data_IF_682083550062
#
_entry.id   IF_682083550062
#
_cell.length_a   1.000
_cell.length_b   1.000
_cell.length_c   1.000
_cell.angle_alpha   90.00
_cell.angle_beta   90.00
_cell.angle_gamma   90.00
#
_symmetry.space_group_name_H-M   'P 1'
#
loop_
_entity.id
_entity.type
_entity.pdbx_description
1 polymer ?
#
# COMPACT_ATOMS: atom_id res chain seq x y z
N UNK A 1 24.23 34.49 -23.03
CA UNK A 1 23.33 33.64 -23.58
C UNK A 1 23.17 32.74 -22.26
N UNK A 2 23.00 32.26 -21.10
CA UNK A 2 23.55 31.60 -19.97
C UNK A 2 22.10 30.70 -19.81
N UNK A 3 22.73 29.27 -20.34
CA UNK A 3 22.22 27.57 -19.60
C UNK A 3 20.90 27.22 -19.49
N UNK A 4 19.86 26.31 -20.11
CA UNK A 4 19.17 25.56 -19.86
C UNK A 4 20.14 24.41 -19.02
N UNK A 5 19.48 23.64 -18.15
CA UNK A 5 19.93 22.75 -17.38
C UNK A 5 18.70 21.67 -17.80
N UNK A 6 19.51 20.48 -18.67
CA UNK A 6 18.92 19.74 -19.42
C UNK A 6 18.32 18.72 -18.15
N UNK A 7 17.14 18.51 -18.25
CA UNK A 7 15.88 18.09 -17.34
C UNK A 7 16.78 16.43 -17.77
N UNK A 8 17.00 15.67 -17.40
CA UNK A 8 17.24 13.81 -17.38
C UNK A 8 15.88 13.44 -17.42
N UNK A 9 15.10 12.39 -18.29
CA UNK A 9 14.64 11.83 -18.09
C UNK A 9 14.74 10.54 -16.79
N UNK A 10 14.09 11.14 -15.81
CA UNK A 10 14.00 10.12 -14.99
C UNK A 10 12.71 9.51 -15.26
N UNK A 11 12.87 8.49 -16.21
CA UNK A 11 11.85 7.14 -15.84
C UNK A 11 11.91 6.62 -14.86
N UNK A 12 11.40 6.94 -13.93
CA UNK A 12 11.16 6.40 -12.83
C UNK A 12 10.50 5.31 -12.79
N UNK A 13 11.25 4.34 -13.10
CA UNK A 13 10.22 2.22 -13.13
C UNK A 13 9.65 2.50 -12.01
N UNK A 14 8.17 2.39 -12.38
CA UNK A 14 6.84 2.40 -11.29
C UNK A 14 6.90 1.06 -10.99
N UNK A 15 7.65 0.85 -9.55
CA UNK A 15 7.19 -0.50 -8.45
C UNK A 15 6.29 -0.83 -8.87
N UNK A 16 6.07 -2.27 -9.55
CA UNK A 16 5.21 -3.13 -9.36
C UNK A 16 5.51 -4.36 -8.34
N UNK A 17 4.47 -4.77 -7.20
CA UNK A 17 4.75 -5.81 -6.62
C UNK A 17 4.73 -6.90 -7.57
N UNK A 18 3.84 -6.88 -8.67
CA UNK A 18 4.32 -7.97 -9.71
C UNK A 18 6.25 -8.17 -10.37
N UNK A 19 6.67 -7.37 -9.87
CA UNK A 19 8.14 -7.27 -10.25
C UNK A 19 8.83 -8.51 -9.54
N UNK A 20 8.03 -8.69 -8.18
CA UNK A 20 9.26 -9.52 -7.43
C UNK A 20 8.60 -11.38 -7.62
N UNK A 21 9.57 -12.32 -8.33
CA UNK A 21 9.41 -13.61 -8.41
C UNK A 21 9.22 -14.00 -7.39
N UNK A 22 8.26 -15.07 -7.38
CA UNK A 22 7.91 -15.84 -6.12
C UNK A 22 6.45 -15.29 -5.16
N UNK A 23 6.41 -13.70 -5.34
CA UNK A 23 5.49 -13.30 -4.28
C UNK A 23 4.33 -13.67 -4.17
N UNK A 24 3.93 -13.71 -2.89
CA UNK A 24 2.45 -14.60 -2.78
C UNK A 24 1.49 -13.34 -2.01
N UNK A 25 1.87 -12.68 -1.46
CA UNK A 25 1.05 -11.24 -0.67
C UNK A 25 1.65 -10.12 -0.65
N UNK A 26 1.39 -9.51 -0.64
CA UNK A 26 1.51 -8.01 -0.62
C UNK A 26 0.06 -7.43 -0.14
N UNK A 27 0.36 -6.54 0.84
CA UNK A 27 -0.30 -5.68 1.67
C UNK A 27 0.19 -4.03 2.06
N UNK A 28 -0.39 -3.47 1.53
CA UNK A 28 -0.37 -2.15 1.40
C UNK A 28 -1.17 -1.71 2.83
N UNK A 29 0.47 -1.02 3.41
CA UNK A 29 -0.05 -0.03 4.75
C UNK A 29 -0.76 1.36 4.76
N UNK A 30 0.09 2.19 3.44
CA UNK A 30 -0.15 3.62 3.43
C UNK A 30 -1.31 4.16 2.50
N UNK A 31 -1.98 2.89 1.86
CA UNK A 31 -2.71 3.42 0.62
C UNK A 31 -4.15 1.68 0.83
N UNK A 32 -5.40 2.76 0.53
CA UNK A 32 -6.34 1.52 0.31
C UNK A 32 -5.77 0.85 -1.46
N UNK A 33 -5.80 -0.40 -1.18
CA UNK A 33 -7.50 -0.98 -0.40
C UNK A 33 -6.85 -1.85 0.59
N UNK A 34 -8.28 -1.19 1.53
CA UNK A 34 -8.47 -2.22 3.10
C UNK A 34 -10.00 -1.57 3.46
N UNK A 35 -10.68 -2.27 4.03
CA UNK A 35 -12.09 -2.37 4.67
C UNK A 35 -11.70 -1.44 6.41
N UNK A 36 -12.95 -0.76 6.43
CA UNK A 36 -12.81 -0.34 8.10
C UNK A 36 -14.27 -0.54 8.33
N UNK A 37 -14.06 -1.20 9.55
CA UNK A 37 -15.16 -1.64 10.63
C UNK A 37 -14.91 -0.54 11.84
N UNK A 38 -15.78 0.77 11.93
CA UNK A 38 -15.83 1.59 12.74
C UNK A 38 -14.56 2.21 13.56
N UNK A 39 -13.50 2.63 12.19
CA UNK A 39 -12.31 3.12 12.10
C UNK A 39 -11.66 1.73 12.70
N UNK A 40 -11.54 0.61 12.41
CA UNK A 40 -10.63 -0.24 12.57
C UNK A 40 -10.39 -0.94 11.18
N UNK A 41 -9.21 -1.23 10.97
CA UNK A 41 -9.30 -2.04 9.49
C UNK A 41 -9.59 -3.64 10.11
N UNK A 42 -10.91 -4.35 8.96
CA UNK A 42 -11.15 -5.52 9.32
C UNK A 42 -10.38 -6.40 8.21
N UNK A 43 -10.29 -5.89 6.81
CA UNK A 43 -9.59 -6.48 6.03
C UNK A 43 -8.31 -5.94 5.41
N UNK A 44 -7.50 -6.08 4.71
CA UNK A 44 -6.15 -5.91 3.83
C UNK A 44 -6.37 -6.98 2.73
N UNK A 45 -6.36 -5.82 1.34
CA UNK A 45 -6.43 -6.68 0.37
C UNK A 45 -5.52 -6.18 -0.38
N UNK A 46 -5.12 -7.86 -0.55
CA UNK A 46 -4.13 -8.17 -1.30
C UNK A 46 -3.58 -7.64 -2.71
N UNK A 47 -2.66 -6.88 -3.10
CA UNK A 47 -2.39 -6.20 -4.28
C UNK A 47 -1.06 -6.84 -4.53
N UNK A 48 -0.52 -8.34 -4.54
CA UNK A 48 -0.10 -9.03 -5.44
C UNK A 48 -0.54 -9.30 -6.74
N UNK A 49 -1.92 -9.58 -6.40
CA UNK A 49 -2.50 -10.48 -7.80
C UNK A 49 -3.19 -11.80 -7.13
N UNK A 50 -2.79 -11.77 -6.09
CA UNK A 50 -2.72 -13.40 -5.58
C UNK A 50 -4.62 -13.58 -4.70
N UNK A 51 -4.74 -12.90 -4.51
CA UNK A 51 -6.51 -12.52 -4.01
C UNK A 51 -6.07 -12.95 -2.28
N UNK A 52 -5.06 -13.17 -1.57
CA UNK A 52 -4.82 -13.59 -0.12
C UNK A 52 -4.91 -12.66 0.59
N UNK A 53 -6.23 -12.37 0.74
CA UNK A 53 -6.91 -11.06 1.42
C UNK A 53 -6.69 -11.38 3.18
N UNK A 54 -5.76 -10.68 3.87
CA UNK A 54 -5.72 -10.77 5.35
C UNK A 54 -6.92 -10.16 6.12
N UNK A 55 -7.50 -10.76 7.32
CA UNK A 55 -8.89 -10.28 7.86
C UNK A 55 -8.73 -10.78 9.01
N UNK A 56 -9.54 -9.29 9.90
CA UNK A 56 -9.48 -9.90 11.49
C UNK A 56 -10.78 -9.50 11.82
N UNK A 57 -11.29 -10.74 12.24
CA UNK A 57 -12.81 -10.87 12.36
C UNK A 57 -13.36 -10.71 13.48
N UNK A 58 -12.43 -10.78 14.95
CA UNK A 58 -12.90 -10.14 16.10
C UNK A 58 -12.66 -8.95 16.00
N UNK A 59 -13.66 -8.11 16.04
CA UNK A 59 -13.64 -6.13 16.35
C UNK A 59 -12.97 -5.65 17.28
N UNK A 60 -12.27 -6.71 18.21
CA UNK A 60 -11.52 -5.96 19.14
C UNK A 60 -10.23 -6.25 19.06
N UNK A 61 -9.89 -7.25 18.11
CA UNK A 61 -8.72 -6.92 17.98
C UNK A 61 -8.10 -6.74 16.43
N UNK A 62 -9.07 -5.73 15.81
CA UNK A 62 -8.97 -5.29 14.58
C UNK A 62 -7.92 -4.10 14.87
N UNK A 63 -6.75 -3.80 13.99
CA UNK A 63 -6.23 -2.77 14.23
C UNK A 63 -6.66 -1.31 13.91
N UNK A 64 -6.29 -0.25 14.75
CA UNK A 64 -6.97 0.74 14.48
C UNK A 64 -6.28 1.38 13.25
N UNK A 65 -7.05 2.34 12.61
CA UNK A 65 -6.99 2.88 11.30
C UNK A 65 -6.62 4.64 11.98
N UNK A 66 -4.77 4.92 11.62
CA UNK A 66 -4.44 5.67 11.87
C UNK A 66 -4.42 6.80 10.60
N UNK A 67 -4.86 7.85 9.89
CA UNK A 67 -5.02 8.76 9.11
C UNK A 67 -3.92 10.19 9.46
N UNK A 68 -3.23 9.88 10.54
CA UNK A 68 -1.98 11.01 10.32
C UNK A 68 -1.04 10.22 11.79
N UNK A 69 0.12 10.09 10.92
CA UNK A 69 1.04 9.03 11.93
C UNK A 69 1.39 8.10 10.61
N UNK A 70 2.56 7.87 10.70
CA UNK A 70 2.83 6.13 9.46
C UNK A 70 2.29 5.98 9.28
N UNK A 71 1.74 5.34 7.75
CA UNK A 71 0.52 5.16 7.08
C UNK A 71 -0.24 6.24 7.27
N UNK A 72 -0.42 7.34 7.00
CA UNK A 72 -1.32 8.56 7.47
C UNK A 72 -0.67 9.70 7.47
N UNK A 73 1.17 9.49 8.13
CA UNK A 73 1.98 10.54 8.27
C UNK A 73 1.47 12.03 8.53
#
# INVERSE_FOLDING_TARGET
MLGAPGTLPVGAATFSPASIPGLKLWLAGNRSPFTLNSGKVSQWNDISGNANHAAQATATKQPAYAASGVNGL
#
